data_IF_819462756222
#
_entry.id   IF_819462756222
#
_cell.length_a   1.000
_cell.length_b   1.000
_cell.length_c   1.000
_cell.angle_alpha   90.00
_cell.angle_beta   90.00
_cell.angle_gamma   90.00
#
_symmetry.space_group_name_H-M   'P 1'
#
loop_
_entity.id
_entity.type
_entity.pdbx_description
1 polymer ?
#
# COMPACT_ATOMS: atom_id res chain seq x y z
N UNK A 1 6.83 -4.49 3.54
CA UNK A 1 7.72 -5.88 3.90
C UNK A 1 9.20 -5.23 3.84
N UNK A 2 9.66 -4.86 5.69
CA UNK A 2 10.96 -4.41 5.39
C UNK A 2 11.95 -5.21 5.07
N UNK A 3 13.33 -4.67 4.53
CA UNK A 3 14.45 -5.69 3.54
C UNK A 3 15.12 -6.41 5.04
N UNK A 4 14.46 -6.25 6.57
CA UNK A 4 15.85 -6.69 7.13
C UNK A 4 14.30 -8.32 7.84
N UNK A 5 13.40 -8.48 7.28
CA UNK A 5 12.86 -9.45 7.26
C UNK A 5 13.44 -10.53 6.57
N UNK A 6 14.00 -10.56 5.76
CA UNK A 6 14.61 -11.42 4.67
C UNK A 6 16.26 -11.35 4.99
N UNK A 7 16.09 -10.71 6.11
CA UNK A 7 17.72 -10.92 6.76
C UNK A 7 19.11 -10.19 5.42
N UNK A 8 18.45 -9.64 4.72
CA UNK A 8 19.30 -9.10 3.15
C UNK A 8 18.86 -7.29 3.44
N UNK A 9 19.82 -6.72 3.01
CA UNK A 9 19.78 -5.10 3.09
C UNK A 9 19.47 -5.00 1.02
N UNK A 10 17.97 -4.78 1.13
CA UNK A 10 17.31 -4.78 -0.04
C UNK A 10 16.40 -3.56 0.33
N UNK A 11 16.46 -2.47 -1.01
CA UNK A 11 15.04 -1.64 -0.77
C UNK A 11 14.06 -2.20 -1.63
N UNK A 12 13.38 -1.75 -0.60
CA UNK A 12 11.56 -2.42 -1.43
C UNK A 12 10.90 -1.05 -2.72
N UNK A 13 10.93 -1.93 -3.51
CA UNK A 13 10.43 -1.21 -4.74
C UNK A 13 8.76 -1.34 -5.22
N UNK A 14 8.62 -2.55 -4.74
CA UNK A 14 6.92 -2.81 -5.34
C UNK A 14 6.08 -1.79 -4.11
N UNK A 15 5.56 -1.16 -4.75
CA UNK A 15 4.67 -0.19 -3.73
C UNK A 15 3.06 -0.15 -4.65
N UNK A 16 1.63 0.27 -3.54
CA UNK A 16 0.52 0.58 -4.38
C UNK A 16 0.04 1.25 -3.44
N UNK A 17 -0.26 2.75 -5.14
CA UNK A 17 -0.82 3.86 -4.44
C UNK A 17 -1.79 4.44 -4.43
N UNK A 18 -2.64 4.51 -3.14
CA UNK A 18 -3.58 5.01 -2.65
C UNK A 18 -3.97 6.50 -2.65
N UNK A 19 -5.34 6.46 -2.62
CA UNK A 19 -5.91 7.95 -1.85
C UNK A 19 -6.61 7.83 -0.34
N UNK A 20 -6.44 8.72 0.27
CA UNK A 20 -6.93 8.98 1.39
C UNK A 20 -8.37 9.24 0.94
N UNK A 21 -9.77 8.41 1.48
CA UNK A 21 -10.40 8.44 0.64
C UNK A 21 -11.58 9.27 2.17
N UNK A 22 -11.01 9.18 3.81
CA UNK A 22 -11.99 9.28 4.53
C UNK A 22 -10.92 9.76 5.73
N UNK A 23 -11.12 10.82 6.93
CA UNK A 23 -10.61 11.00 7.75
C UNK A 23 -11.77 11.31 8.97
N UNK A 24 -12.01 10.45 9.88
CA UNK A 24 -12.97 10.13 10.47
C UNK A 24 -12.63 11.24 12.06
N UNK A 25 -11.23 11.10 12.33
CA UNK A 25 -10.61 11.83 13.17
C UNK A 25 -9.05 11.71 12.78
N UNK A 26 -8.24 13.08 13.57
CA UNK A 26 -6.95 12.98 13.42
C UNK A 26 -6.07 11.87 13.15
N UNK A 27 -6.35 10.69 14.23
CA UNK A 27 -5.58 9.72 14.44
C UNK A 27 -6.42 8.18 13.43
N UNK A 28 -7.32 8.86 12.73
CA UNK A 28 -8.08 7.27 11.91
C UNK A 28 -7.61 8.07 10.24
N UNK A 29 -7.01 7.04 9.04
CA UNK A 29 -6.90 7.30 7.92
C UNK A 29 -7.40 6.01 7.18
N UNK A 30 -8.70 6.29 6.54
CA UNK A 30 -8.62 5.86 5.54
C UNK A 30 -8.89 6.04 4.06
N UNK A 31 -8.19 4.56 3.27
CA UNK A 31 -7.90 4.66 1.88
C UNK A 31 -8.75 3.71 1.00
N UNK A 32 -8.89 4.03 -0.28
CA UNK A 32 -9.35 3.06 -1.10
C UNK A 32 -8.72 1.97 -1.64
N UNK A 33 -8.04 1.45 -0.26
CA UNK A 33 -7.52 0.14 -1.23
C UNK A 33 -7.45 -1.05 -0.24
N UNK A 34 -8.25 -1.86 -0.59
CA UNK A 34 -8.69 -3.28 1.06
C UNK A 34 -7.97 -4.16 0.05
N UNK A 35 -8.10 -5.98 0.50
CA UNK A 35 -7.72 -6.14 0.50
C UNK A 35 -7.57 -7.31 -1.11
N UNK A 36 -8.50 -6.51 -1.90
CA UNK A 36 -8.86 -7.05 -2.90
C UNK A 36 -7.58 -6.01 -4.51
N UNK A 37 -6.60 -4.88 -3.56
CA UNK A 37 -5.79 -4.12 -4.01
C UNK A 37 -4.32 -4.36 -3.56
N UNK A 38 -4.40 -4.88 -2.19
CA UNK A 38 -3.50 -5.03 -1.26
C UNK A 38 -3.40 -6.01 -0.24
N UNK A 39 -3.32 -7.26 -0.50
CA UNK A 39 -3.72 -8.37 0.42
C UNK A 39 -2.40 -8.65 1.32
N UNK A 40 -2.88 -9.06 3.15
CA UNK A 40 -1.95 -8.55 3.99
C UNK A 40 -1.86 -10.09 4.78
N UNK A 41 -1.25 -10.95 3.62
CA UNK A 41 -0.93 -12.30 4.18
C UNK A 41 -0.36 -12.51 5.74
N UNK A 42 0.87 -13.05 5.34
CA UNK A 42 1.91 -13.06 6.23
C UNK A 42 3.25 -11.85 6.68
N UNK A 43 2.47 -10.55 5.52
CA UNK A 43 2.98 -9.38 6.44
C UNK A 43 2.25 -8.12 5.69
N UNK A 44 1.93 -7.75 6.25
CA UNK A 44 1.00 -6.48 6.36
C UNK A 44 2.04 -5.75 5.39
N UNK A 45 1.16 -4.71 4.59
CA UNK A 45 1.60 -3.55 3.59
C UNK A 45 1.82 -2.17 4.71
N UNK A 46 2.68 -1.97 4.51
CA UNK A 46 3.53 -0.36 5.57
C UNK A 46 3.10 1.05 4.76
N UNK A 47 2.62 1.71 4.95
CA UNK A 47 2.78 2.94 4.34
C UNK A 47 3.97 3.72 4.32
N UNK A 48 4.17 4.67 3.33
CA UNK A 48 5.57 5.37 3.18
C UNK A 48 5.10 6.78 3.76
N UNK A 49 6.17 7.56 4.23
CA UNK A 49 6.06 8.82 4.53
C UNK A 49 5.37 9.52 5.59
N UNK A 50 4.81 8.89 6.25
CA UNK A 50 4.19 8.55 7.54
C UNK A 50 4.78 8.72 8.71
N UNK A 51 4.83 9.96 9.29
CA UNK A 51 5.32 10.32 10.27
C UNK A 51 5.07 9.47 12.16
N UNK A 52 3.74 9.22 12.09
CA UNK A 52 2.87 8.65 13.14
C UNK A 52 3.61 7.17 12.93
N UNK A 53 3.16 6.81 14.15
CA UNK A 53 3.06 4.67 14.30
C UNK A 53 1.67 4.44 14.01
N UNK A 54 1.52 3.27 12.79
CA UNK A 54 0.50 2.27 13.36
C UNK A 54 0.05 1.97 14.28
N UNK A 55 -0.87 1.69 14.98
CA UNK A 55 -1.23 0.78 16.42
C UNK A 55 -2.16 0.02 15.74
N UNK A 56 -2.92 0.17 14.78
CA UNK A 56 -3.96 -1.59 13.90
C UNK A 56 -4.38 -1.05 12.13
N UNK A 57 -3.90 -2.14 11.41
CA UNK A 57 -4.45 -1.80 10.37
C UNK A 57 -5.57 -2.63 9.90
N UNK A 58 -6.74 -2.51 9.17
CA UNK A 58 -7.71 -3.17 9.20
C UNK A 58 -7.98 -2.82 7.73
N UNK A 59 -8.22 -4.17 6.82
CA UNK A 59 -8.92 -4.10 5.95
C UNK A 59 -10.14 -4.51 5.55
N UNK A 60 -10.99 -3.91 4.70
CA UNK A 60 -12.24 -5.05 4.29
C UNK A 60 -11.85 -5.11 2.63
N UNK A 61 -13.07 -5.49 1.65
CA UNK A 61 -12.81 -5.67 0.20
C UNK A 61 -12.11 -4.64 -0.48
N UNK A 62 -12.50 -3.06 -0.23
CA UNK A 62 -12.54 -2.02 -0.76
C UNK A 62 -11.51 -0.93 -0.08
N UNK A 63 -11.58 -1.01 0.95
CA UNK A 63 -10.86 0.04 1.83
C UNK A 63 -9.99 -0.42 3.22
N UNK A 64 -9.13 0.07 3.11
CA UNK A 64 -7.96 0.16 4.29
C UNK A 64 -8.43 1.16 4.99
N UNK A 65 -8.17 1.14 6.62
CA UNK A 65 -8.22 1.78 7.48
C UNK A 65 -6.98 1.53 8.36
N UNK A 66 -6.00 2.43 9.23
CA UNK A 66 -5.26 3.03 9.60
C UNK A 66 -5.71 3.76 11.18
N UNK A 67 -5.42 2.85 12.27
CA UNK A 67 -5.32 3.46 13.42
C UNK A 67 -3.91 4.25 13.67
N UNK A 68 -3.50 5.31 14.12
CA UNK A 68 -2.32 5.99 14.61
C UNK A 68 -2.00 6.03 15.89
N UNK A 69 -0.62 5.44 16.60
CA UNK A 69 -0.98 5.94 18.04
C UNK A 69 -1.00 7.56 18.18
N UNK A 70 -0.20 8.60 17.48
CA UNK A 70 -0.87 9.97 17.74
C UNK A 70 -1.48 10.47 16.46
N UNK A 71 -1.97 11.91 16.73
CA UNK A 71 -2.54 12.62 15.56
C UNK A 71 -1.81 12.63 14.52
N UNK A 72 -2.38 12.74 13.33
CA UNK A 72 -1.78 13.13 11.80
C UNK A 72 -2.57 14.21 11.14
N UNK A 73 -1.99 15.80 10.89
CA UNK A 73 -2.75 16.71 10.69
C UNK A 73 -2.69 17.00 9.27
N UNK A 74 -1.56 16.41 8.84
CA UNK A 74 -0.95 16.93 7.38
C UNK A 74 -2.02 15.88 6.09
N UNK A 75 -2.21 14.95 6.57
CA UNK A 75 -3.01 14.03 5.71
C UNK A 75 -4.69 14.75 5.21
N UNK A 76 -5.04 14.95 4.41
CA UNK A 76 -6.18 15.17 4.01
C UNK A 76 -6.67 14.46 2.45
N UNK A 77 -7.97 14.55 2.62
CA UNK A 77 -9.13 13.53 2.05
C UNK A 77 -8.94 14.32 0.54
N UNK A 78 -8.41 12.83 -0.30
CA UNK A 78 -7.85 13.24 -1.55
C UNK A 78 -6.41 13.01 -1.91
N UNK A 79 -5.86 13.25 -0.83
CA UNK A 79 -4.06 12.82 -0.73
C UNK A 79 -4.19 11.24 -0.99
N UNK A 80 -2.48 11.15 -1.54
CA UNK A 80 -2.33 10.28 -2.20
C UNK A 80 -1.47 9.37 -0.83
N UNK A 81 -1.58 7.97 -0.48
CA UNK A 81 -0.89 7.13 0.22
C UNK A 81 -0.23 6.37 -0.21
N UNK A 82 1.08 5.58 -0.51
CA UNK A 82 1.91 4.66 -0.51
C UNK A 82 2.17 4.27 0.13
N UNK A 83 1.44 2.57 -0.07
CA UNK A 83 1.96 1.45 0.75
C UNK A 83 3.65 0.40 0.41
N UNK A 84 3.88 0.13 0.82
CA UNK A 84 5.42 -1.20 0.75
C UNK A 84 3.76 -2.40 0.83
N UNK A 85 4.42 -2.65 0.09
CA UNK A 85 3.55 -4.60 -0.85
C UNK A 85 4.24 -5.47 0.25
N UNK A 86 3.60 -5.77 1.37
CA UNK A 86 4.08 -7.16 2.40
C UNK A 86 4.00 -8.36 1.50
N UNK A 87 3.38 -8.68 0.54
CA UNK A 87 3.23 -9.76 -0.21
C UNK A 87 2.86 -9.52 -1.88
N UNK A 88 4.17 -9.99 -2.49
CA UNK A 88 4.25 -9.04 -3.76
C UNK A 88 3.80 -10.41 -4.68
N UNK A 89 3.77 -11.56 -4.20
CA UNK A 89 3.00 -12.59 -5.54
C UNK A 89 1.37 -12.13 -4.99
N UNK A 90 0.81 -12.37 -4.11
CA UNK A 90 -0.55 -12.15 -4.09
C UNK A 90 -1.37 -10.17 -4.26
N UNK A 91 -0.11 -9.46 -4.48
CA UNK A 91 -0.80 -8.07 -4.44
C UNK A 91 -0.21 -7.92 -6.11
N UNK A 92 0.92 -8.45 -6.93
CA UNK A 92 0.82 -8.34 -8.60
C UNK A 92 -0.43 -8.35 -9.19
N UNK A 93 -0.79 -10.06 -8.86
CA UNK A 93 -1.99 -10.78 -9.77
C UNK A 93 -3.28 -10.33 -10.03
N UNK A 94 -2.89 -9.33 -8.95
CA UNK A 94 -4.52 -8.06 -8.74
C UNK A 94 -5.12 -7.59 -9.68
N UNK A 95 -4.03 -6.70 -10.05
CA UNK A 95 -3.63 -5.57 -10.70
C UNK A 95 -3.46 -5.93 -12.47
N UNK A 96 -4.05 -5.21 -13.08
CA UNK A 96 -3.67 -5.69 -14.38
C UNK A 96 -2.52 -5.08 -15.39
N UNK A 97 -1.84 -3.98 -14.31
CA UNK A 97 -0.74 -3.34 -15.17
C UNK A 97 0.13 -3.17 -13.58
N UNK A 98 1.67 -2.95 -14.28
CA UNK A 98 2.25 -2.35 -13.36
C UNK A 98 3.04 -1.54 -13.63
N UNK A 99 3.17 0.06 -12.87
CA UNK A 99 3.98 1.25 -13.38
C UNK A 99 5.33 1.55 -12.93
N UNK A 100 6.13 1.96 -13.80
CA UNK A 100 7.45 1.74 -13.48
C UNK A 100 7.90 3.46 -13.45
N UNK A 101 8.63 3.28 -12.04
CA UNK A 101 8.88 4.98 -11.83
C UNK A 101 10.04 5.25 -11.08
N UNK A 102 10.75 6.55 -11.49
CA UNK A 102 11.76 7.19 -11.24
C UNK A 102 12.10 8.18 -11.11
N UNK A 103 12.36 9.02 -10.13
CA UNK A 103 12.43 9.76 -9.60
C UNK A 103 11.29 11.16 -9.93
N UNK A 104 9.92 10.05 -9.61
CA UNK A 104 8.94 10.67 -9.24
C UNK A 104 8.35 10.72 -10.94
N UNK A 105 8.96 10.26 -11.84
CA UNK A 105 8.01 10.13 -13.30
C UNK A 105 8.09 8.87 -13.64
N UNK A 106 7.09 8.74 -14.48
CA UNK A 106 6.58 7.16 -15.27
C UNK A 106 7.57 6.90 -16.63
N UNK A 107 8.09 5.94 -16.76
CA UNK A 107 9.38 5.78 -17.43
C UNK A 107 8.57 4.01 -18.30
N UNK A 108 7.46 3.37 -17.76
CA UNK A 108 6.66 2.44 -18.76
C UNK A 108 5.77 1.97 -17.65
N UNK A 109 4.76 1.42 -18.36
CA UNK A 109 4.02 0.76 -18.06
C UNK A 109 3.64 -0.68 -18.46
N UNK A 110 4.21 -1.82 -17.81
CA UNK A 110 3.81 -3.16 -17.89
C UNK A 110 2.24 -4.05 -17.65
N UNK A 111 1.87 -4.57 -18.84
CA UNK A 111 0.81 -5.65 -18.71
C UNK A 111 1.34 -6.53 -17.64
N UNK A 112 0.58 -6.91 -16.80
CA UNK A 112 0.79 -8.28 -15.69
C UNK A 112 0.38 -9.39 -16.86
N UNK A 113 1.38 -10.34 -17.25
CA UNK A 113 0.89 -11.48 -18.23
C UNK A 113 0.41 -12.21 -17.65
N UNK A 114 0.68 -12.79 -16.23
CA UNK A 114 -0.02 -13.82 -15.37
C UNK A 114 -1.42 -13.34 -14.80
N UNK A 115 -2.27 -12.45 -15.11
CA UNK A 115 -3.02 -11.68 -14.71
C UNK A 115 -3.92 -13.09 -15.42
N UNK A 116 -5.14 -13.25 -14.44
CA UNK A 116 -6.23 -14.18 -15.13
C UNK A 116 -6.14 -15.27 -15.35
N UNK A 117 -4.53 -15.64 -15.82
CA UNK A 117 -3.85 -17.61 -16.06
C UNK A 117 -4.30 -18.13 -14.94
N UNK A 118 -4.76 -18.37 -13.68
CA UNK A 118 -5.11 -19.04 -12.61
C UNK A 118 -6.45 -19.99 -12.74
N UNK A 119 -6.53 -20.61 -13.84
CA UNK A 119 -7.64 -21.19 -14.20
C UNK A 119 -7.16 -22.36 -15.18
#
# INVERSE_FOLDING_TARGET
MSPTRVGVDLQPALSVQTTVSSRPNPQRIICDAGFKSIPSNDAPPAPLGLAQRVRKAVSSSEHGALELESPNDTLEVGDLLVFVVGYGNGTVYLHDEMVGVRNGIVECVWPILGRGKLK
#
